data_IF_246796095917
#
_entry.id   IF_246796095917
#
_cell.length_a   1.000
_cell.length_b   1.000
_cell.length_c   1.000
_cell.angle_alpha   90.00
_cell.angle_beta   90.00
_cell.angle_gamma   90.00
#
_symmetry.space_group_name_H-M   'P 1'
#
loop_
_entity.id
_entity.type
_entity.pdbx_description
1 polymer ?
#
# COMPACT_ATOMS: atom_id res chain seq x y z
N UNK A 1 -0.76 31.27 24.53
CA UNK A 1 -0.25 31.45 23.03
C UNK A 1 -1.17 31.10 22.76
N UNK A 2 -2.19 31.31 21.69
CA UNK A 2 -3.09 30.02 20.89
C UNK A 2 -1.61 29.24 20.31
N UNK A 3 -2.15 28.24 20.14
CA UNK A 3 -1.83 27.19 19.47
C UNK A 3 -1.68 27.37 17.98
N UNK A 4 -0.73 27.25 17.07
CA UNK A 4 -0.75 27.77 15.40
C UNK A 4 -1.79 26.77 15.16
N UNK A 5 -2.64 27.07 14.29
CA UNK A 5 -3.98 26.18 13.44
C UNK A 5 -2.95 24.58 12.56
N UNK A 6 -1.92 25.17 12.78
CA UNK A 6 -1.03 23.59 11.62
C UNK A 6 -0.91 22.70 12.78
N UNK A 7 -0.93 23.33 14.15
CA UNK A 7 -0.17 22.26 14.74
C UNK A 7 -1.35 21.81 15.43
N UNK A 8 -2.61 21.70 15.38
CA UNK A 8 -4.05 21.28 15.62
C UNK A 8 -4.25 20.34 14.67
N UNK A 9 -3.69 20.73 13.21
CA UNK A 9 -4.00 19.66 12.36
C UNK A 9 -3.29 18.46 12.20
N UNK A 10 -1.84 18.99 12.63
CA UNK A 10 -0.78 17.82 12.46
C UNK A 10 -0.93 17.06 13.81
N UNK A 11 -1.62 17.14 14.77
CA UNK A 11 -2.17 16.33 16.07
C UNK A 11 -3.13 15.14 15.42
N UNK A 12 -4.23 16.07 14.85
CA UNK A 12 -5.48 15.33 14.24
C UNK A 12 -5.15 14.04 13.23
N UNK A 13 -4.12 14.65 12.22
CA UNK A 13 -3.39 13.96 11.23
C UNK A 13 -2.55 12.62 11.44
N UNK A 14 -1.37 13.06 13.01
CA UNK A 14 -0.83 12.30 14.03
C UNK A 14 -1.54 11.11 15.04
N UNK A 15 -3.13 11.72 14.89
CA UNK A 15 -3.42 10.83 15.85
C UNK A 15 -4.20 9.36 14.90
N UNK A 16 -4.14 9.69 13.49
CA UNK A 16 -4.51 7.93 12.97
C UNK A 16 -5.67 7.80 12.53
N UNK A 17 -6.53 8.71 13.25
CA UNK A 17 -8.62 8.40 13.36
C UNK A 17 -8.94 9.50 12.18
N UNK A 18 -9.89 9.33 11.44
CA UNK A 18 -10.78 10.43 10.60
C UNK A 18 -11.08 11.79 11.36
N UNK A 19 -11.44 12.42 10.77
CA UNK A 19 -11.95 13.63 11.57
C UNK A 19 -12.74 14.37 10.47
N UNK A 20 -13.50 15.43 11.68
CA UNK A 20 -14.19 16.23 10.12
C UNK A 20 -13.76 17.81 10.07
N UNK A 21 -14.23 18.95 9.30
CA UNK A 21 -13.71 19.76 9.40
C UNK A 21 -14.28 20.83 11.13
N UNK A 22 -15.32 20.31 11.66
CA UNK A 22 -15.93 20.60 12.59
C UNK A 22 -15.29 20.23 13.84
N UNK A 23 -14.37 19.18 13.77
CA UNK A 23 -13.59 18.92 14.74
C UNK A 23 -12.37 19.48 14.47
N UNK A 24 -12.00 19.53 13.81
CA UNK A 24 -10.90 20.16 13.21
C UNK A 24 -10.92 22.12 14.01
N UNK A 25 -12.05 22.50 13.73
CA UNK A 25 -12.65 23.64 14.10
C UNK A 25 -13.24 23.97 15.89
N UNK A 26 -13.16 23.05 16.30
CA UNK A 26 -13.33 22.95 17.81
C UNK A 26 -12.33 23.12 18.41
N UNK A 27 -11.33 22.36 17.70
CA UNK A 27 -9.86 21.85 18.73
C UNK A 27 -9.07 23.53 18.21
N UNK A 28 -9.08 23.70 16.93
CA UNK A 28 -8.50 25.14 16.78
C UNK A 28 -8.68 26.26 17.34
N UNK A 29 -10.23 26.27 17.43
CA UNK A 29 -10.83 27.83 18.25
C UNK A 29 -10.21 28.70 17.04
N UNK A 30 -10.80 28.67 15.61
CA UNK A 30 -10.81 29.33 14.61
C UNK A 30 -11.83 29.46 13.75
N UNK A 31 -12.02 30.23 13.32
CA UNK A 31 -12.88 30.54 11.87
C UNK A 31 -13.21 29.20 10.97
N UNK A 32 -14.67 28.77 10.52
CA UNK A 32 -14.49 27.49 9.48
C UNK A 32 -14.02 27.78 8.44
N UNK A 33 -13.76 29.63 7.74
CA UNK A 33 -13.44 30.01 6.66
C UNK A 33 -12.00 29.48 6.27
N UNK A 34 -10.83 29.65 7.88
CA UNK A 34 -9.64 29.05 8.14
C UNK A 34 -9.25 28.08 7.56
N UNK A 35 -10.55 26.72 8.39
CA UNK A 35 -10.24 25.45 8.62
C UNK A 35 -10.41 25.02 7.18
N UNK A 36 -11.10 25.27 6.21
CA UNK A 36 -11.71 25.21 4.90
C UNK A 36 -10.12 25.22 3.63
N UNK A 37 -9.75 26.64 3.98
CA UNK A 37 -8.57 26.82 3.54
C UNK A 37 -7.26 25.77 3.86
N UNK A 38 -7.41 25.74 5.19
CA UNK A 38 -5.61 24.69 5.49
C UNK A 38 -6.21 23.44 4.65
N UNK A 39 -7.60 22.84 5.41
CA UNK A 39 -7.63 21.09 4.55
C UNK A 39 -7.95 21.37 2.96
N UNK A 40 -8.03 22.21 2.88
CA UNK A 40 -8.36 22.44 0.92
C UNK A 40 -6.20 22.47 0.50
N UNK A 41 -5.83 23.19 0.98
CA UNK A 41 -3.96 23.70 0.85
C UNK A 41 -3.93 21.92 1.09
N UNK A 42 -4.10 21.46 2.16
CA UNK A 42 -3.28 19.93 2.80
C UNK A 42 -3.66 18.57 1.60
N UNK A 43 -5.04 18.84 1.64
CA UNK A 43 -5.69 17.99 0.11
C UNK A 43 -4.64 18.48 -1.10
N UNK A 44 -4.36 19.52 -1.52
CA UNK A 44 -3.81 19.48 -3.16
C UNK A 44 -2.53 19.76 -2.50
N UNK A 45 -1.78 19.23 -1.48
CA UNK A 45 -0.16 19.01 -0.98
C UNK A 45 -0.40 17.44 -1.05
N UNK A 46 -1.38 17.07 -0.93
CA UNK A 46 -1.20 15.14 -0.78
C UNK A 46 -0.83 14.99 0.46
N UNK A 47 -1.15 15.61 1.71
CA UNK A 47 -0.84 15.28 2.99
C UNK A 47 -2.00 14.86 3.88
N UNK A 48 -3.42 15.01 2.77
CA UNK A 48 -4.67 14.51 3.29
C UNK A 48 -5.24 13.85 2.46
N UNK A 49 -6.26 12.83 2.58
CA UNK A 49 -7.80 12.41 2.31
C UNK A 49 -8.80 12.65 2.64
N UNK A 50 -9.61 12.90 1.53
CA UNK A 50 -10.75 13.13 1.92
C UNK A 50 -11.74 12.17 1.10
N UNK A 51 -12.60 11.45 2.20
CA UNK A 51 -14.00 10.70 1.76
C UNK A 51 -14.88 11.34 2.24
N UNK A 52 -16.41 11.15 1.39
CA UNK A 52 -17.41 11.91 1.21
C UNK A 52 -17.71 13.11 1.26
N UNK A 53 -18.73 13.56 1.01
CA UNK A 53 -19.33 14.66 0.48
C UNK A 53 -19.86 15.95 1.60
N UNK A 54 -19.42 17.42 0.90
CA UNK A 54 -19.99 18.40 1.97
C UNK A 54 -20.42 18.23 3.13
N UNK A 55 -20.88 17.73 3.90
CA UNK A 55 -21.20 17.37 5.45
C UNK A 55 -20.83 16.08 6.01
N UNK A 56 -20.35 14.89 4.47
CA UNK A 56 -20.01 13.53 5.11
C UNK A 56 -18.67 13.86 5.05
N UNK A 57 -18.50 14.86 4.81
CA UNK A 57 -17.02 14.80 4.35
C UNK A 57 -15.74 14.48 5.75
N UNK A 58 -14.59 13.61 5.44
CA UNK A 58 -13.74 12.86 6.24
C UNK A 58 -13.03 12.69 5.97
N UNK A 59 -11.32 13.54 6.79
CA UNK A 59 -10.23 13.74 6.33
C UNK A 59 -9.38 12.68 7.35
N UNK A 60 -8.73 12.03 6.41
CA UNK A 60 -7.07 11.47 7.25
C UNK A 60 -6.06 11.73 6.27
N UNK A 61 -4.79 11.11 7.17
CA UNK A 61 -3.57 11.34 6.66
C UNK A 61 -3.45 10.39 5.42
N UNK A 62 -3.43 11.30 4.17
CA UNK A 62 -3.00 10.64 3.12
C UNK A 62 -1.80 9.13 3.42
N UNK A 63 -1.91 8.05 3.57
CA UNK A 63 -0.61 6.61 3.22
C UNK A 63 -0.67 6.71 2.11
N UNK A 64 0.58 7.59 1.63
CA UNK A 64 1.39 6.74 0.47
C UNK A 64 1.63 5.63 0.15
N UNK A 65 1.15 4.40 0.20
CA UNK A 65 1.60 3.33 0.00
C UNK A 65 3.59 3.04 -0.13
N UNK A 66 4.35 3.36 0.53
CA UNK A 66 5.47 3.08 -0.31
C UNK A 66 5.75 2.00 -0.95
N UNK A 67 6.36 2.24 -2.40
CA UNK A 67 6.12 1.20 -3.34
C UNK A 67 7.54 0.96 -3.58
N UNK A 68 8.23 -0.37 -3.75
CA UNK A 68 9.18 -1.02 -3.39
C UNK A 68 9.03 -1.56 -4.60
N UNK A 69 10.05 -1.46 -5.96
CA UNK A 69 10.11 -2.60 -7.04
C UNK A 69 11.36 -3.08 -6.65
N UNK A 70 11.28 -4.49 -7.07
CA UNK A 70 12.10 -5.57 -7.00
C UNK A 70 12.43 -6.46 -8.13
N UNK A 71 13.61 -6.67 -8.64
CA UNK A 71 13.94 -7.39 -9.60
C UNK A 71 14.26 -8.66 -9.62
N UNK A 72 13.56 -9.23 -10.20
CA UNK A 72 13.70 -10.88 -10.49
C UNK A 72 14.49 -11.57 -11.05
N UNK A 73 15.91 -11.38 -10.81
CA UNK A 73 17.13 -11.77 -11.93
C UNK A 73 16.62 -13.38 -12.36
N UNK A 74 17.15 -14.02 -13.41
CA UNK A 74 16.88 -14.94 -14.17
C UNK A 74 17.45 -15.82 -13.60
N UNK A 75 18.47 -15.57 -12.85
CA UNK A 75 19.43 -16.81 -12.27
C UNK A 75 18.69 -17.35 -11.17
N UNK A 76 17.98 -16.04 -10.12
CA UNK A 76 17.04 -16.63 -9.28
C UNK A 76 15.69 -16.79 -9.27
N UNK A 77 15.55 -16.75 -10.33
CA UNK A 77 13.31 -17.10 -10.76
C UNK A 77 13.01 -18.33 -10.69
N UNK A 78 14.28 -19.58 -10.29
CA UNK A 78 14.64 -20.97 -10.35
C UNK A 78 14.23 -21.85 -8.92
N UNK A 79 14.70 -20.68 -8.08
CA UNK A 79 14.63 -21.66 -6.88
C UNK A 79 14.00 -21.08 -5.62
N UNK A 80 13.59 -21.45 -4.97
CA UNK A 80 12.84 -21.35 -3.45
C UNK A 80 13.48 -20.37 -2.60
N UNK A 81 14.91 -20.50 -2.72
CA UNK A 81 15.57 -19.99 -1.53
C UNK A 81 15.83 -18.48 -2.06
N UNK A 82 15.60 -18.23 -3.54
CA UNK A 82 15.66 -16.58 -4.40
C UNK A 82 15.03 -16.26 -3.74
N UNK A 83 13.42 -16.34 -3.79
CA UNK A 83 12.18 -16.24 -3.44
C UNK A 83 12.50 -15.30 -2.46
N UNK A 84 12.85 -16.69 -1.12
CA UNK A 84 12.93 -15.89 0.32
C UNK A 84 13.75 -14.57 0.15
N UNK A 85 15.04 -14.93 -0.21
CA UNK A 85 15.81 -13.63 -0.42
C UNK A 85 15.62 -12.26 -0.83
N UNK A 86 15.04 -12.17 -1.75
CA UNK A 86 14.28 -11.30 -2.68
C UNK A 86 13.39 -10.23 -1.77
N UNK A 87 12.79 -11.21 -1.18
CA UNK A 87 11.53 -10.36 -0.17
C UNK A 87 11.75 -10.73 1.26
N UNK A 88 13.05 -11.08 1.90
CA UNK A 88 13.16 -10.82 3.46
C UNK A 88 12.65 -9.09 3.85
N UNK A 89 13.36 -8.61 3.48
CA UNK A 89 13.58 -7.22 3.51
C UNK A 89 12.40 -5.98 3.21
N UNK A 90 11.53 -6.65 3.02
CA UNK A 90 10.38 -5.70 1.71
C UNK A 90 9.13 -5.39 3.07
N UNK A 91 9.56 -4.40 3.08
CA UNK A 91 8.49 -3.10 4.37
C UNK A 91 7.29 -2.75 3.73
N UNK A 92 8.07 -2.56 2.33
CA UNK A 92 6.44 -1.73 1.19
C UNK A 92 5.22 -2.19 1.16
N UNK A 93 4.57 -1.36 1.72
CA UNK A 93 2.49 -1.97 1.24
C UNK A 93 2.47 -1.95 -0.35
N UNK A 94 3.09 -1.97 -0.94
CA UNK A 94 2.94 -2.36 -2.54
C UNK A 94 4.27 -2.70 -3.22
N UNK A 95 4.42 -3.94 -3.15
CA UNK A 95 5.37 -4.09 -3.96
C UNK A 95 5.29 -4.87 -5.55
N UNK A 96 6.00 -3.88 -6.42
CA UNK A 96 6.36 -4.40 -7.70
C UNK A 96 7.28 -5.29 -7.97
N UNK A 97 7.28 -6.38 -8.65
CA UNK A 97 7.75 -7.48 -8.92
C UNK A 97 8.15 -7.50 -10.66
N UNK A 98 9.39 -6.94 -10.90
CA UNK A 98 9.74 -6.55 -12.09
C UNK A 98 10.71 -7.99 -12.51
N UNK A 99 9.65 -8.88 -13.83
CA UNK A 99 10.26 -9.60 -14.26
C UNK A 99 10.99 -9.64 -15.55
N UNK A 100 11.36 -8.27 -15.53
CA UNK A 100 12.38 -8.31 -17.02
C UNK A 100 13.83 -9.46 -17.26
N UNK A 101 14.01 -9.52 -18.60
CA UNK A 101 15.19 -10.37 -18.80
C UNK A 101 14.62 -11.84 -18.33
N UNK A 102 13.49 -12.43 -17.57
CA UNK A 102 13.85 -13.64 -17.31
C UNK A 102 13.76 -14.62 -18.31
N UNK A 103 14.57 -15.55 -18.37
CA UNK A 103 14.57 -16.54 -19.48
C UNK A 103 13.78 -18.03 -18.54
N UNK A 104 13.71 -18.19 -17.53
CA UNK A 104 13.34 -18.97 -16.90
C UNK A 104 12.47 -18.83 -15.80
N UNK A 105 11.86 -19.33 -15.03
CA UNK A 105 10.82 -19.52 -13.96
C UNK A 105 10.11 -20.86 -13.15
N UNK A 106 10.89 -21.45 -11.97
CA UNK A 106 10.53 -22.87 -11.79
C UNK A 106 9.20 -22.21 -10.18
N UNK A 107 8.77 -23.57 -10.77
CA UNK A 107 7.77 -23.57 -9.79
C UNK A 107 8.11 -23.38 -7.83
N UNK A 108 9.04 -23.99 -7.90
CA UNK A 108 9.77 -23.75 -6.14
C UNK A 108 9.85 -22.40 -6.46
N UNK A 109 9.62 -21.10 -6.97
CA UNK A 109 9.82 -19.79 -6.63
C UNK A 109 8.88 -19.20 -6.45
N UNK A 110 7.69 -20.03 -7.49
CA UNK A 110 6.42 -19.47 -7.15
C UNK A 110 5.46 -19.96 -5.56
N UNK A 111 5.56 -20.68 -5.71
CA UNK A 111 5.41 -21.75 -4.40
C UNK A 111 5.53 -20.76 -3.26
N UNK A 112 7.41 -20.48 -2.78
CA UNK A 112 7.40 -19.37 -2.21
C UNK A 112 6.61 -18.34 -2.16
N UNK A 113 6.60 -17.66 -3.41
CA UNK A 113 6.04 -16.14 -3.40
C UNK A 113 4.53 -16.69 -3.11
N UNK A 114 3.64 -17.06 -3.38
CA UNK A 114 2.29 -17.34 -3.94
C UNK A 114 1.54 -17.82 -2.42
N UNK A 115 2.33 -19.45 -1.76
CA UNK A 115 2.11 -20.18 -0.86
C UNK A 115 2.51 -19.74 0.25
N UNK A 116 3.88 -18.99 0.28
CA UNK A 116 4.23 -19.16 1.84
C UNK A 116 4.74 -17.43 2.28
N UNK A 117 4.87 -16.50 1.08
CA UNK A 117 5.51 -15.48 1.72
C UNK A 117 3.90 -14.09 1.27
N UNK A 118 3.32 -14.65 0.96
CA UNK A 118 2.29 -13.97 0.23
C UNK A 118 1.04 -14.17 1.25
N UNK A 119 0.86 -15.63 1.93
CA UNK A 119 -0.08 -15.37 2.95
C UNK A 119 0.22 -15.26 4.23
N UNK A 120 1.87 -14.93 4.27
CA UNK A 120 2.23 -14.25 5.83
C UNK A 120 2.31 -12.89 5.84
N UNK A 121 2.09 -12.27 4.64
CA UNK A 121 2.37 -10.60 4.45
C UNK A 121 0.89 -10.22 3.85
N UNK A 122 -0.21 -9.95 4.52
CA UNK A 122 -0.82 -9.79 3.87
C UNK A 122 -1.65 -8.76 3.46
N UNK A 123 -0.85 -7.94 4.49
CA UNK A 123 -1.07 -6.34 4.20
C UNK A 123 -0.24 -5.99 3.08
N UNK A 124 0.74 -6.81 2.63
CA UNK A 124 1.28 -6.44 1.10
C UNK A 124 0.74 -6.64 0.21
N UNK A 125 0.15 -5.36 -1.14
CA UNK A 125 -0.11 -5.55 -2.16
C UNK A 125 1.10 -5.88 -3.00
N UNK A 126 1.03 -7.44 -3.63
CA UNK A 126 2.08 -7.69 -4.77
C UNK A 126 2.03 -7.37 -5.95
N UNK A 127 2.27 -6.61 -6.90
CA UNK A 127 2.19 -6.51 -8.25
C UNK A 127 3.44 -7.30 -8.97
N UNK A 128 2.93 -7.40 -10.28
CA UNK A 128 3.92 -7.81 -11.30
C UNK A 128 3.75 -7.46 -12.66
N UNK A 129 4.92 -6.99 -12.85
CA UNK A 129 5.16 -5.84 -14.23
C UNK A 129 5.84 -6.94 -15.42
N UNK A 130 6.50 -6.56 -16.58
CA UNK A 130 7.11 -7.26 -17.36
C UNK A 130 7.37 -8.43 -17.67
N UNK A 131 6.24 -9.39 -16.95
CA UNK A 131 5.90 -10.80 -17.09
C UNK A 131 5.64 -11.48 -18.35
N UNK A 132 7.23 -12.60 -19.01
CA UNK A 132 7.18 -12.51 -20.34
C UNK A 132 5.59 -13.47 -20.58
N UNK A 133 4.87 -13.71 -21.95
CA UNK A 133 3.60 -14.45 -22.03
C UNK A 133 3.75 -15.92 -21.67
N UNK A 134 4.81 -16.39 -22.08
CA UNK A 134 5.13 -18.17 -21.79
C UNK A 134 5.12 -18.22 -20.58
N UNK A 135 5.00 -17.36 -19.60
CA UNK A 135 5.30 -17.96 -17.83
C UNK A 135 4.10 -17.72 -17.48
N UNK A 136 3.09 -16.37 -18.09
CA UNK A 136 1.85 -16.35 -17.69
C UNK A 136 0.46 -17.54 -17.46
N UNK A 137 0.40 -18.50 -18.32
CA UNK A 137 -0.23 -19.65 -17.68
C UNK A 137 0.04 -20.56 -16.28
N UNK A 138 1.30 -20.88 -16.26
CA UNK A 138 1.46 -21.08 -14.99
C UNK A 138 1.70 -19.98 -13.49
N UNK A 139 1.93 -18.58 -13.93
CA UNK A 139 2.10 -17.98 -13.00
C UNK A 139 0.77 -17.61 -12.34
N UNK A 140 -0.57 -17.44 -13.12
CA UNK A 140 -1.77 -17.09 -12.82
C UNK A 140 -2.59 -18.43 -12.14
N UNK A 141 -1.86 -19.87 -12.25
CA UNK A 141 -2.58 -21.13 -11.80
C UNK A 141 -2.19 -21.34 -10.47
N UNK A 142 -0.54 -20.31 -9.92
CA UNK A 142 -0.37 -20.65 -8.71
C UNK A 142 -1.01 -19.21 -7.57
N UNK A 143 -1.22 -18.05 -8.36
CA UNK A 143 -1.76 -17.21 -8.06
C UNK A 143 -3.39 -17.28 -7.69
N UNK A 144 -3.90 -18.10 -8.85
CA UNK A 144 -5.08 -18.74 -8.55
C UNK A 144 -5.24 -19.50 -6.98
N UNK A 145 -4.42 -20.37 -6.83
CA UNK A 145 -4.46 -21.24 -6.25
C UNK A 145 -4.65 -20.76 -4.84
N UNK A 146 -3.55 -19.91 -3.99
CA UNK A 146 -3.17 -19.10 -3.16
C UNK A 146 -4.70 -17.96 -2.87
N UNK A 147 -5.17 -17.92 -3.90
CA UNK A 147 -6.69 -16.80 -3.74
C UNK A 147 -7.50 -17.78 -3.24
N UNK A 148 -7.58 -19.20 -3.76
CA UNK A 148 -8.96 -20.00 -2.81
C UNK A 148 -7.83 -21.06 -1.52
N UNK A 149 -7.03 -21.12 -1.62
CA UNK A 149 -6.43 -21.04 0.29
C UNK A 149 -7.14 -20.46 0.83
N UNK A 150 -6.70 -19.18 0.54
CA UNK A 150 -7.06 -18.01 1.47
C UNK A 150 -8.76 -18.28 1.37
N UNK A 151 -9.52 -18.06 0.56
CA UNK A 151 -11.10 -18.58 0.99
C UNK A 151 -11.45 -19.33 2.19
N UNK A 152 -11.11 -20.52 2.05
CA UNK A 152 -11.34 -22.07 2.68
C UNK A 152 -10.88 -21.54 4.41
N UNK A 153 -9.86 -20.89 4.58
CA UNK A 153 -9.65 -20.31 5.85
C UNK A 153 -10.11 -19.41 6.72
N UNK A 154 -11.25 -19.45 6.38
CA UNK A 154 -12.27 -18.46 7.03
C UNK A 154 -13.39 -19.43 7.48
#
# INVERSE_FOLDING_TARGET
MPQPITDVLERLVNGGAEFSSSDFANLAGVTRQAVHRHLKKWVAEGRLSVTGKARAARYRRRVVPLRQRVEVASAGSLYRLSARLLLMDVEAKEVELDFTGITALGDEFLDELFLVWAPAHRDVQLKVVHLPSRFAPQFFAFAKAARQVRAVGT
#
